data_IF_814678960545
#
_entry.id   IF_814678960545
#
_cell.length_a   1.000
_cell.length_b   1.000
_cell.length_c   1.000
_cell.angle_alpha   90.00
_cell.angle_beta   90.00
_cell.angle_gamma   90.00
#
_symmetry.space_group_name_H-M   'P 1'
#
loop_
_entity.id
_entity.type
_entity.pdbx_description
1 polymer ?
#
# COMPACT_ATOMS: atom_id res chain seq x y z
N UNK A 1 52.27 76.60 -13.36
CA UNK A 1 50.56 77.07 -12.78
C UNK A 1 50.10 75.41 -13.04
N UNK A 2 49.42 74.96 -12.19
CA UNK A 2 48.78 73.55 -11.90
C UNK A 2 47.23 74.00 -13.08
N UNK A 3 47.40 73.12 -13.74
CA UNK A 3 45.61 72.23 -13.66
C UNK A 3 45.56 71.21 -14.56
N UNK A 4 45.24 69.64 -13.18
CA UNK A 4 45.12 68.39 -13.70
C UNK A 4 43.50 68.39 -14.32
N UNK A 5 43.74 67.14 -14.92
CA UNK A 5 42.14 66.70 -15.77
C UNK A 5 42.20 65.43 -15.38
N UNK A 6 41.33 65.15 -14.20
CA UNK A 6 41.43 63.76 -14.24
C UNK A 6 40.11 63.48 -15.32
N UNK A 7 39.94 62.41 -16.21
CA UNK A 7 39.37 61.50 -16.41
C UNK A 7 37.98 60.99 -15.90
N UNK A 8 36.64 61.07 -16.55
CA UNK A 8 35.58 60.60 -15.72
C UNK A 8 35.45 59.04 -15.45
N UNK A 9 34.88 58.92 -14.81
CA UNK A 9 34.46 57.44 -13.83
C UNK A 9 33.37 57.00 -14.53
N UNK A 10 33.24 56.22 -15.21
CA UNK A 10 31.86 55.81 -15.81
C UNK A 10 31.51 54.67 -14.53
N UNK A 11 30.69 54.54 -13.28
CA UNK A 11 30.17 53.83 -12.65
C UNK A 11 29.07 52.80 -13.30
N UNK A 12 29.73 51.25 -13.82
CA UNK A 12 28.57 50.41 -14.47
C UNK A 12 27.53 50.00 -13.30
N UNK A 13 26.48 50.33 -12.44
CA UNK A 13 25.84 49.59 -11.26
C UNK A 13 25.53 48.21 -11.93
N UNK A 14 25.88 47.00 -11.88
CA UNK A 14 25.54 45.54 -12.60
C UNK A 14 24.41 45.27 -11.07
N UNK A 15 23.46 45.18 -11.55
CA UNK A 15 22.03 45.06 -10.19
C UNK A 15 21.91 43.63 -11.05
N UNK A 16 22.64 43.02 -9.54
CA UNK A 16 22.13 41.35 -9.59
C UNK A 16 21.07 41.21 -9.33
N UNK A 17 19.93 40.98 -9.88
CA UNK A 17 18.48 40.05 -9.40
C UNK A 17 19.05 39.17 -9.11
N UNK A 18 19.07 38.58 -7.86
CA UNK A 18 19.37 37.58 -6.80
C UNK A 18 17.56 36.96 -7.32
N UNK A 19 17.10 35.93 -8.33
CA UNK A 19 15.78 35.26 -8.12
C UNK A 19 16.37 33.66 -6.89
N UNK A 20 15.51 34.35 -5.84
CA UNK A 20 15.82 33.04 -4.64
C UNK A 20 14.53 32.26 -5.18
N UNK A 21 14.97 30.97 -5.88
CA UNK A 21 14.39 29.94 -6.71
C UNK A 21 13.70 29.15 -4.89
N UNK A 22 12.70 29.76 -4.71
CA UNK A 22 12.24 28.63 -3.36
C UNK A 22 11.84 27.40 -3.87
N UNK A 23 12.76 26.59 -3.02
CA UNK A 23 13.05 25.35 -2.88
C UNK A 23 11.80 24.73 -2.63
N UNK A 24 10.74 24.31 -3.34
CA UNK A 24 9.26 23.52 -2.90
C UNK A 24 10.00 21.96 -2.66
N UNK A 25 9.54 21.64 -1.07
CA UNK A 25 9.89 20.52 -1.25
C UNK A 25 9.55 19.46 -2.27
N UNK A 26 10.20 18.61 -2.56
CA UNK A 26 9.73 17.41 -3.41
C UNK A 26 8.61 16.77 -3.11
N UNK A 27 7.24 16.52 -3.87
CA UNK A 27 6.73 15.54 -3.66
C UNK A 27 6.86 14.66 -3.01
N UNK A 28 6.08 14.38 -1.55
CA UNK A 28 6.40 12.67 -1.29
C UNK A 28 5.86 11.70 -1.56
N UNK A 29 4.96 11.99 -2.46
CA UNK A 29 4.28 10.67 -3.70
C UNK A 29 4.46 11.03 -4.70
N UNK A 30 4.13 9.80 -5.37
CA UNK A 30 4.04 10.09 -6.86
C UNK A 30 2.64 10.15 -7.32
N UNK A 31 2.00 10.61 -8.72
CA UNK A 31 1.10 10.94 -9.27
C UNK A 31 0.64 10.57 -10.68
N UNK A 32 -0.13 10.08 -10.94
CA UNK A 32 -0.72 9.54 -12.49
C UNK A 32 -2.03 9.90 -12.68
N UNK A 33 -1.57 11.16 -13.68
CA UNK A 33 -2.98 11.58 -14.14
C UNK A 33 -3.82 10.47 -15.03
N UNK A 34 -5.24 10.27 -14.97
CA UNK A 34 -6.23 9.44 -15.95
C UNK A 34 -6.04 10.07 -17.49
N UNK A 35 -5.53 8.83 -18.38
CA UNK A 35 -5.56 8.67 -19.41
C UNK A 35 -7.08 8.58 -19.67
N UNK A 36 -7.20 8.50 -21.23
CA UNK A 36 -8.55 7.96 -21.68
C UNK A 36 -8.40 6.30 -21.50
N UNK A 37 -9.62 5.84 -20.93
CA UNK A 37 -10.12 4.59 -20.46
C UNK A 37 -11.78 4.30 -19.60
N UNK A 38 -11.76 3.23 -19.50
CA UNK A 38 -12.98 2.55 -18.46
C UNK A 38 -13.44 2.89 -17.04
N UNK A 39 -11.42 3.75 -16.57
CA UNK A 39 -11.73 4.49 -15.56
C UNK A 39 -12.02 5.17 -14.81
N UNK A 40 -12.36 6.13 -16.25
CA UNK A 40 -13.32 7.80 -16.38
C UNK A 40 -12.66 8.32 -14.81
N UNK A 41 -11.54 8.80 -15.02
CA UNK A 41 -11.26 9.64 -13.87
C UNK A 41 -11.46 9.24 -12.74
N UNK A 42 -11.74 8.06 -12.41
CA UNK A 42 -11.93 7.56 -10.57
C UNK A 42 -10.68 7.22 -10.20
N UNK A 43 -11.03 7.81 -9.02
CA UNK A 43 -9.34 8.44 -8.23
C UNK A 43 -8.73 7.20 -7.43
N UNK A 44 -7.63 6.19 -7.39
CA UNK A 44 -6.96 5.05 -6.94
C UNK A 44 -5.90 5.66 -6.18
N UNK A 45 -5.94 5.74 -4.80
CA UNK A 45 -5.03 6.05 -3.59
C UNK A 45 -4.02 4.42 -3.45
N UNK A 46 -3.10 4.35 -3.54
CA UNK A 46 -1.95 3.31 -3.23
C UNK A 46 -1.74 3.78 -1.92
N UNK A 47 -1.19 2.98 -0.71
CA UNK A 47 -0.54 3.14 -0.13
C UNK A 47 0.77 1.80 0.07
N UNK A 48 1.97 2.19 -0.34
CA UNK A 48 2.80 1.58 -0.95
C UNK A 48 4.16 1.59 0.87
N UNK A 49 3.77 0.63 2.02
CA UNK A 49 4.27 0.78 2.97
C UNK A 49 4.76 -0.20 3.25
N UNK A 50 5.37 -1.25 2.78
CA UNK A 50 5.53 -2.78 3.22
C UNK A 50 6.61 -2.76 3.31
N UNK A 51 7.73 -3.52 3.83
CA UNK A 51 9.28 -3.94 3.40
C UNK A 51 9.62 -5.18 3.07
N UNK A 52 9.09 -6.58 2.59
CA UNK A 52 9.43 -7.47 2.56
C UNK A 52 8.88 -8.39 1.13
N UNK A 53 8.28 -7.33 0.27
CA UNK A 53 7.47 -7.91 -0.88
C UNK A 53 7.37 -6.37 -2.04
N UNK A 54 8.05 -5.62 -1.49
CA UNK A 54 8.77 -4.58 -1.98
C UNK A 54 7.65 -3.63 -2.65
N UNK A 55 6.47 -3.20 -1.80
CA UNK A 55 5.50 -2.51 -2.56
C UNK A 55 6.47 -1.17 -3.03
N UNK A 56 6.86 -0.58 -2.38
CA UNK A 56 7.84 0.48 -3.05
C UNK A 56 8.45 0.37 -4.31
N UNK A 57 8.24 -0.64 -5.00
CA UNK A 57 8.38 -0.62 -6.13
C UNK A 57 7.64 -1.12 -7.08
N UNK A 58 6.41 -1.76 -6.62
CA UNK A 58 5.55 -2.82 -7.50
C UNK A 58 4.17 -1.84 -7.13
N UNK A 59 3.84 -0.93 -6.49
CA UNK A 59 2.42 -0.25 -6.64
C UNK A 59 2.86 1.29 -7.72
N UNK A 60 3.75 1.87 -7.83
CA UNK A 60 4.12 2.70 -8.90
C UNK A 60 3.96 2.08 -10.09
N UNK A 61 4.32 1.00 -10.20
CA UNK A 61 4.34 0.10 -11.88
C UNK A 61 2.69 -0.36 -11.46
N UNK A 62 2.03 -0.52 -10.75
CA UNK A 62 0.62 -1.14 -11.21
C UNK A 62 -0.26 0.05 -11.10
N UNK A 63 0.24 1.45 -10.45
CA UNK A 63 -0.91 2.67 -10.60
C UNK A 63 -0.51 3.42 -12.07
N UNK A 64 0.98 3.49 -12.68
CA UNK A 64 1.41 3.47 -13.62
C UNK A 64 0.53 3.04 -14.86
N UNK A 65 0.20 1.77 -15.15
CA UNK A 65 -0.75 0.72 -15.89
C UNK A 65 -2.12 0.66 -15.59
N UNK A 66 -3.10 1.54 -14.82
CA UNK A 66 -4.22 1.53 -14.38
C UNK A 66 -4.62 3.50 -14.66
N UNK A 67 -3.38 3.99 -14.86
CA UNK A 67 -3.71 5.61 -15.11
C UNK A 67 -3.59 5.54 -16.87
N UNK A 68 -3.04 4.50 -17.44
CA UNK A 68 -3.46 4.07 -18.56
C UNK A 68 -5.23 3.46 -19.15
N UNK A 69 -5.36 3.24 -18.02
CA UNK A 69 -6.80 2.70 -18.19
C UNK A 69 -7.93 3.69 -17.54
N UNK A 70 -7.46 4.63 -17.07
CA UNK A 70 -8.18 6.33 -17.25
C UNK A 70 -8.44 6.33 -15.60
N UNK A 71 -7.60 5.70 -14.85
CA UNK A 71 -7.75 5.79 -13.43
C UNK A 71 -7.06 6.90 -13.08
N UNK A 72 -7.26 7.90 -12.19
CA UNK A 72 -6.54 8.79 -11.58
C UNK A 72 -5.68 8.32 -10.25
N UNK A 73 -4.24 7.85 -10.62
CA UNK A 73 -3.90 7.32 -9.66
C UNK A 73 -2.62 8.12 -8.71
N UNK A 74 -2.91 8.12 -7.53
CA UNK A 74 -1.77 8.56 -6.19
C UNK A 74 -1.03 7.49 -5.27
N UNK A 75 0.42 7.63 -5.38
CA UNK A 75 0.83 6.66 -4.77
C UNK A 75 1.68 6.73 -3.60
N UNK A 76 1.29 6.84 -2.18
CA UNK A 76 1.90 6.95 -1.09
C UNK A 76 2.80 6.05 -0.44
N UNK A 77 4.27 6.66 -0.52
CA UNK A 77 4.99 5.98 0.41
C UNK A 77 5.46 5.94 1.90
N UNK A 78 5.59 5.39 2.82
CA UNK A 78 6.95 5.33 4.42
C UNK A 78 8.09 6.48 3.53
N UNK A 79 7.92 7.25 3.95
CA UNK A 79 8.98 8.33 4.02
C UNK A 79 9.88 8.69 5.38
N UNK A 80 11.30 8.68 5.14
CA UNK A 80 12.18 9.34 6.40
C UNK A 80 12.22 10.53 6.54
N UNK A 81 11.43 10.90 7.39
CA UNK A 81 11.12 12.31 7.84
C UNK A 81 11.90 13.04 7.95
N UNK A 82 13.33 12.55 8.34
CA UNK A 82 14.85 13.24 8.04
C UNK A 82 15.44 13.44 6.81
N UNK A 83 15.10 12.70 5.86
CA UNK A 83 16.14 12.52 4.64
C UNK A 83 15.08 12.88 3.84
N UNK A 84 13.76 12.23 3.86
CA UNK A 84 12.63 12.62 2.94
C UNK A 84 12.63 11.51 1.78
N UNK A 85 13.73 10.75 1.96
CA UNK A 85 13.61 9.61 1.25
C UNK A 85 12.70 8.72 1.56
N UNK A 86 12.04 7.60 0.56
CA UNK A 86 11.30 6.49 0.12
C UNK A 86 12.10 5.28 1.21
N UNK A 87 11.84 5.37 2.57
CA UNK A 87 11.83 3.78 3.15
C UNK A 87 11.07 3.08 3.65
N UNK A 88 10.58 1.54 3.20
CA UNK A 88 9.39 0.93 3.60
C UNK A 88 9.70 0.77 5.03
N UNK A 89 10.74 0.76 5.71
CA UNK A 89 11.05 0.65 7.39
C UNK A 89 10.45 1.47 8.21
N UNK A 90 10.52 2.56 7.44
CA UNK A 90 9.88 3.63 8.52
C UNK A 90 8.62 3.54 8.87
N UNK A 91 7.95 3.32 10.30
CA UNK A 91 6.99 2.57 10.82
C UNK A 91 5.85 3.93 11.29
N UNK A 92 6.01 5.13 10.77
CA UNK A 92 5.34 6.09 11.66
C UNK A 92 5.44 7.61 10.78
N UNK A 93 5.60 7.16 9.42
CA UNK A 93 5.22 8.53 8.56
C UNK A 93 4.88 8.08 6.95
N UNK A 94 3.66 8.90 6.83
CA UNK A 94 3.09 8.37 5.26
C UNK A 94 2.19 9.88 5.00
N UNK A 95 3.52 10.74 4.20
CA UNK A 95 2.61 12.05 4.04
C UNK A 95 1.62 11.85 3.05
N UNK A 96 0.65 12.69 2.92
CA UNK A 96 -0.34 12.46 1.32
C UNK A 96 -1.78 11.64 1.76
N UNK A 97 -1.76 11.29 3.10
CA UNK A 97 -3.05 10.59 3.61
C UNK A 97 -4.24 11.16 3.54
N UNK A 98 -4.17 12.57 3.19
CA UNK A 98 -5.56 13.37 2.73
C UNK A 98 -5.97 12.91 1.44
N UNK A 99 -4.99 12.55 0.62
CA UNK A 99 -5.83 12.32 -0.53
C UNK A 99 -6.71 11.47 -0.91
N UNK A 100 -6.64 10.23 0.25
CA UNK A 100 -7.93 9.43 0.69
C UNK A 100 -9.48 9.95 0.89
N UNK A 101 -9.39 11.05 1.14
CA UNK A 101 -10.37 12.04 1.45
C UNK A 101 -11.85 12.11 0.07
N UNK A 102 -11.06 12.13 -0.64
CA UNK A 102 -11.68 12.35 -2.29
C UNK A 102 -11.44 10.54 -3.35
N UNK A 103 -10.78 9.48 -2.85
CA UNK A 103 -10.21 8.38 -3.37
C UNK A 103 -11.48 7.57 -3.67
N UNK A 104 -11.76 7.18 -4.61
CA UNK A 104 -12.98 6.05 -5.18
C UNK A 104 -12.51 4.75 -4.41
N UNK A 105 -10.94 4.39 -4.61
CA UNK A 105 -10.52 3.14 -4.24
C UNK A 105 -8.63 3.03 -3.33
N UNK A 106 -9.24 2.84 -2.09
CA UNK A 106 -7.57 2.78 -1.62
C UNK A 106 -7.15 1.03 -2.14
N UNK A 107 -5.95 1.14 -2.37
CA UNK A 107 -5.43 -0.44 -2.33
C UNK A 107 -4.05 0.22 -1.41
N UNK A 108 -4.01 -0.88 -0.41
CA UNK A 108 -3.53 -0.63 0.74
C UNK A 108 -2.54 -2.21 0.96
N UNK A 109 -1.12 -1.41 1.02
CA UNK A 109 -0.24 -2.78 1.02
C UNK A 109 1.18 -2.15 1.92
N UNK A 110 0.59 -2.34 3.26
CA UNK A 110 1.38 -1.92 4.63
C UNK A 110 1.30 -2.59 5.36
N UNK A 111 2.27 -2.95 6.36
CA UNK A 111 2.02 -3.56 7.58
C UNK A 111 2.98 -2.96 8.93
N UNK A 112 2.44 -3.07 9.84
CA UNK A 112 2.96 -2.98 11.39
C UNK A 112 3.58 -1.49 11.41
N UNK A 113 2.56 -0.27 10.59
CA UNK A 113 2.67 1.01 11.01
C UNK A 113 1.97 1.57 12.57
N UNK A 114 2.92 2.26 13.27
CA UNK A 114 2.20 3.35 14.29
C UNK A 114 2.23 4.42 13.75
N UNK A 115 1.31 4.76 13.16
CA UNK A 115 1.23 6.40 12.60
C UNK A 115 0.87 7.39 13.81
N UNK A 116 1.00 9.06 13.41
CA UNK A 116 0.45 9.86 14.18
C UNK A 116 -0.51 9.80 14.57
N UNK A 117 -1.34 10.47 15.03
CA UNK A 117 -2.84 9.98 15.10
C UNK A 117 -3.75 10.97 13.98
N UNK A 118 -3.03 11.90 13.37
CA UNK A 118 -3.50 12.62 12.41
C UNK A 118 -3.18 11.39 10.89
N UNK A 119 -2.49 10.97 10.61
CA UNK A 119 -2.29 10.44 9.59
C UNK A 119 -3.34 9.05 9.64
N UNK A 120 -3.04 8.58 11.08
CA UNK A 120 -4.35 7.30 11.28
C UNK A 120 -5.98 7.65 10.72
N UNK A 121 -6.18 8.83 11.48
CA UNK A 121 -7.43 9.79 11.16
C UNK A 121 -7.74 9.52 9.68
N UNK A 122 -7.09 10.01 8.99
CA UNK A 122 -7.51 9.64 7.07
C UNK A 122 -7.36 8.04 6.95
N UNK A 123 -6.98 7.51 7.78
CA UNK A 123 -7.20 5.91 7.24
C UNK A 123 -8.26 5.51 7.48
N UNK A 124 -8.44 5.66 9.18
CA UNK A 124 -9.73 5.27 9.65
C UNK A 124 -10.82 6.23 9.20
N UNK A 125 -10.90 7.25 8.86
CA UNK A 125 -11.90 7.82 7.99
C UNK A 125 -12.45 7.31 6.42
N UNK A 126 -11.26 7.35 5.72
CA UNK A 126 -11.63 6.31 4.81
C UNK A 126 -12.65 5.14 4.53
N UNK A 127 -11.75 4.19 5.89
CA UNK A 127 -12.35 2.96 6.16
C UNK A 127 -14.00 3.36 6.49
N UNK A 128 -14.11 4.14 7.34
CA UNK A 128 -15.73 4.22 7.78
C UNK A 128 -16.70 5.07 6.68
N UNK A 129 -16.40 5.35 5.59
CA UNK A 129 -16.87 5.99 4.44
C UNK A 129 -17.30 4.67 3.62
N UNK A 130 -17.37 3.30 3.85
CA UNK A 130 -17.53 2.36 2.95
C UNK A 130 -17.16 2.32 1.85
N UNK A 131 -16.68 3.44 1.47
CA UNK A 131 -15.37 3.05 -0.07
C UNK A 131 -14.62 1.89 -0.13
N UNK A 132 -14.56 1.12 -1.20
CA UNK A 132 -13.87 -0.34 -1.45
C UNK A 132 -12.35 -0.07 -1.17
N UNK A 133 -12.05 -1.03 -0.47
CA UNK A 133 -10.68 -1.63 -0.23
C UNK A 133 -10.02 -2.87 -0.51
N UNK A 134 -8.78 -2.76 -1.67
CA UNK A 134 -8.20 -3.99 -1.81
C UNK A 134 -6.75 -3.91 -1.02
N UNK A 135 -6.99 -4.90 0.16
CA UNK A 135 -6.02 -5.61 0.75
C UNK A 135 -4.95 -6.42 0.15
N UNK A 136 -3.51 -5.84 0.56
CA UNK A 136 -2.43 -7.60 -0.47
C UNK A 136 -1.34 -7.55 0.72
N UNK A 137 -1.37 -8.53 1.25
CA UNK A 137 -0.50 -9.73 1.52
C UNK A 137 -1.02 -8.72 3.06
N UNK A 138 0.19 -7.99 3.71
CA UNK A 138 0.43 -8.11 4.82
C UNK A 138 -0.62 -6.49 5.42
N UNK A 139 -1.43 -6.30 4.81
CA UNK A 139 -2.47 -5.36 4.90
C UNK A 139 -3.33 -5.85 5.93
N UNK A 140 -3.34 -7.69 5.88
CA UNK A 140 -4.20 -8.00 7.38
C UNK A 140 -3.42 -7.93 8.70
N UNK A 141 -2.33 -7.18 8.68
CA UNK A 141 -1.93 -6.80 9.89
C UNK A 141 -1.02 -5.49 10.08
N UNK A 142 -1.63 -4.44 9.21
CA UNK A 142 -1.10 -2.83 9.10
C UNK A 142 -0.80 -2.12 9.99
N UNK A 143 -1.27 -2.28 11.18
CA UNK A 143 -0.68 -1.70 12.97
C UNK A 143 -0.30 -2.36 13.75
N UNK A 144 0.27 -1.64 14.14
CA UNK A 144 1.32 -2.63 15.58
C UNK A 144 1.85 -1.27 16.54
N UNK A 145 1.17 -1.00 17.45
CA UNK A 145 1.25 -0.16 18.73
C UNK A 145 1.88 -0.49 19.59
N UNK A 146 2.66 0.28 20.40
CA UNK A 146 3.06 -0.11 21.85
C UNK A 146 1.93 -0.36 22.87
N UNK A 147 2.25 -1.62 23.70
CA UNK A 147 1.45 -1.66 25.01
C UNK A 147 1.17 -0.53 25.77
N UNK A 148 1.63 0.47 25.84
CA UNK A 148 0.73 1.31 26.55
C UNK A 148 0.64 2.88 25.57
N UNK A 149 0.71 2.60 24.76
CA UNK A 149 0.26 3.86 23.69
C UNK A 149 -0.84 4.29 24.06
N UNK A 150 -0.74 5.61 23.93
CA UNK A 150 -2.29 6.46 24.32
C UNK A 150 -2.97 6.40 23.25
N UNK A 151 -2.63 6.62 22.21
CA UNK A 151 -3.19 6.90 20.60
C UNK A 151 -5.01 6.07 20.77
N UNK A 152 -5.95 7.19 20.43
CA UNK A 152 -6.93 5.88 20.31
C UNK A 152 -7.10 5.16 18.74
N UNK A 153 -6.59 5.38 18.50
CA UNK A 153 -6.08 4.02 17.39
C UNK A 153 -5.17 3.02 17.84
N UNK A 154 -4.83 3.17 18.69
CA UNK A 154 -4.58 1.61 18.98
C UNK A 154 -5.31 0.49 19.23
N UNK A 155 -6.24 0.48 19.57
CA UNK A 155 -7.75 -0.93 19.40
C UNK A 155 -7.43 -1.23 17.57
N UNK A 156 -6.52 -0.19 16.58
CA UNK A 156 -6.41 -0.94 15.79
C UNK A 156 -4.95 -1.58 15.45
N UNK A 157 -4.70 -1.98 16.27
CA UNK A 157 -2.96 -3.23 16.69
C UNK A 157 -3.29 -4.65 16.12
N UNK A 158 -2.50 -4.77 15.28
CA UNK A 158 -3.11 -6.29 14.82
C UNK A 158 -2.93 -7.55 15.68
N UNK A 159 -2.94 -7.13 17.11
CA UNK A 159 -2.79 -8.04 17.80
C UNK A 159 -4.26 -7.75 18.81
N UNK A 160 -5.00 -6.68 18.73
CA UNK A 160 -5.78 -6.22 19.29
C UNK A 160 -6.89 -7.44 19.95
N UNK A 161 -7.66 -7.33 21.05
CA UNK A 161 -8.44 -7.98 21.48
C UNK A 161 -9.46 -7.72 21.51
N UNK A 162 -9.70 -6.15 21.29
CA UNK A 162 -11.10 -5.65 21.34
C UNK A 162 -10.95 -4.59 20.04
N UNK A 163 -11.48 -4.61 19.15
CA UNK A 163 -12.08 -5.57 18.24
C UNK A 163 -10.53 -6.88 18.13
N UNK A 164 -11.16 -7.79 17.97
CA UNK A 164 -10.07 -9.23 17.96
C UNK A 164 -9.24 -9.14 16.70
N UNK A 165 -8.41 -8.67 16.38
CA UNK A 165 -7.05 -8.88 15.27
C UNK A 165 -6.96 -7.78 14.62
N UNK A 166 -7.92 -6.41 15.58
CA UNK A 166 -7.67 -4.71 15.07
C UNK A 166 -8.57 -4.73 13.62
N UNK A 167 -7.50 -3.31 13.12
CA UNK A 167 -8.70 -2.91 11.65
C UNK A 167 -7.95 -4.49 10.74
N UNK A 168 -7.00 -5.37 10.63
CA UNK A 168 -7.14 -6.10 9.48
C UNK A 168 -8.15 -6.77 9.61
N UNK A 169 -8.81 -7.53 10.50
CA UNK A 169 -9.30 -8.43 10.89
C UNK A 169 -10.65 -8.04 10.38
N UNK A 170 -10.60 -6.66 11.57
CA UNK A 170 -12.17 -6.29 11.18
C UNK A 170 -12.27 -5.40 9.66
N UNK A 171 -11.77 -5.34 9.18
CA UNK A 171 -11.84 -5.02 7.54
C UNK A 171 -12.01 -5.64 6.67
N UNK A 172 -10.94 -6.52 6.71
CA UNK A 172 -10.42 -7.31 5.29
C UNK A 172 -10.59 -9.07 6.12
N UNK A 173 -11.03 -9.38 7.24
CA UNK A 173 -11.22 -10.61 7.51
C UNK A 173 -10.05 -11.56 7.92
N UNK A 174 -9.18 -10.99 7.98
CA UNK A 174 -8.02 -11.95 8.99
C UNK A 174 -7.03 -10.54 9.31
N UNK A 175 -6.04 -11.17 10.43
CA UNK A 175 -5.16 -10.92 10.85
C UNK A 175 -3.81 -11.72 10.66
N UNK A 176 -2.42 -11.22 11.11
CA UNK A 176 -1.45 -11.96 11.18
C UNK A 176 -1.30 -13.18 12.05
N UNK A 177 -1.27 -14.64 11.63
CA UNK A 177 -1.59 -16.10 12.02
C UNK A 177 -0.43 -16.77 12.37
N UNK A 178 0.63 -17.09 10.99
CA UNK A 178 1.40 -17.36 11.26
C UNK A 178 1.64 -17.55 9.38
N UNK A 179 2.98 -18.17 9.25
CA UNK A 179 3.54 -18.87 7.80
C UNK A 179 3.21 -19.73 7.51
N UNK A 180 2.58 -20.67 6.37
CA UNK A 180 1.36 -22.09 6.35
C UNK A 180 2.28 -23.44 6.24
N UNK A 181 3.62 -22.67 6.70
CA UNK A 181 5.00 -23.63 6.33
C UNK A 181 6.27 -23.20 6.41
N UNK A 182 7.03 -23.78 5.25
CA UNK A 182 8.76 -23.24 5.17
C UNK A 182 8.59 -22.11 4.92
N UNK A 183 8.78 -20.75 5.35
CA UNK A 183 9.32 -19.64 4.46
C UNK A 183 9.94 -19.84 4.18
N UNK A 184 9.87 -19.28 2.37
CA UNK A 184 11.08 -19.22 1.15
C UNK A 184 11.49 -20.61 1.33
N UNK A 185 10.97 -21.64 1.40
CA UNK A 185 11.05 -22.87 0.67
C UNK A 185 9.95 -23.57 0.05
N UNK A 186 8.74 -23.10 0.27
CA UNK A 186 7.73 -23.57 -0.62
C UNK A 186 6.80 -22.45 -1.67
N UNK A 187 6.59 -22.72 -2.50
CA UNK A 187 5.79 -21.93 -3.37
C UNK A 187 3.92 -22.38 -3.25
N UNK A 188 3.44 -22.06 -4.16
CA UNK A 188 2.31 -22.26 -3.82
C UNK A 188 1.48 -21.75 -5.44
N UNK A 189 1.14 -23.40 -5.68
CA UNK A 189 0.24 -23.20 -6.88
C UNK A 189 -1.56 -22.73 -5.85
N UNK A 190 -1.95 -21.72 -6.49
CA UNK A 190 -2.95 -20.79 -6.59
C UNK A 190 -4.43 -21.48 -8.01
N UNK A 191 -5.43 -21.93 -6.60
CA UNK A 191 -6.56 -22.97 -7.42
C UNK A 191 -7.87 -22.04 -7.08
N UNK A 192 -8.58 -21.43 -8.30
CA UNK A 192 -9.86 -20.51 -8.18
C UNK A 192 -10.82 -21.80 -8.24
N UNK A 193 -11.40 -21.77 -6.63
CA UNK A 193 -12.94 -22.04 -6.43
C UNK A 193 -13.96 -22.16 -7.32
N UNK A 194 -14.50 -23.30 -7.64
CA UNK A 194 -15.29 -23.31 -8.72
C UNK A 194 -16.30 -22.68 -8.86
N UNK A 195 -17.27 -21.87 -8.30
CA UNK A 195 -18.25 -21.18 -7.56
C UNK A 195 -17.87 -19.68 -7.82
N UNK A 196 -16.51 -19.50 -7.76
CA UNK A 196 -15.97 -17.81 -7.94
C UNK A 196 -15.23 -18.00 -9.52
N UNK A 197 -15.25 -18.85 -10.09
CA UNK A 197 -15.04 -18.54 -11.51
C UNK A 197 -15.04 -18.13 -12.53
N UNK A 198 -16.80 -17.74 -12.50
CA UNK A 198 -17.81 -16.77 -13.09
C UNK A 198 -17.44 -15.16 -12.61
N UNK A 199 -16.98 -15.44 -11.14
CA UNK A 199 -16.82 -13.71 -10.89
C UNK A 199 -16.12 -12.84 -11.68
N UNK A 200 -16.43 -11.77 -12.02
CA UNK A 200 -15.26 -10.79 -12.86
C UNK A 200 -13.78 -10.76 -12.58
N UNK A 201 -13.83 -10.74 -11.24
CA UNK A 201 -11.89 -10.49 -11.24
C UNK A 201 -11.25 -11.83 -11.77
N UNK A 202 -11.86 -12.68 -12.21
CA UNK A 202 -11.24 -14.07 -12.72
C UNK A 202 -11.42 -13.77 -14.42
N UNK A 203 -12.02 -12.73 -14.98
CA UNK A 203 -11.89 -12.74 -16.59
C UNK A 203 -10.89 -12.39 -16.82
N UNK A 204 -10.08 -13.22 -17.89
CA UNK A 204 -9.11 -13.17 -18.76
C UNK A 204 -7.92 -13.86 -17.52
N UNK A 205 -8.40 -14.61 -16.52
CA UNK A 205 -6.77 -14.97 -15.87
C UNK A 205 -7.23 -16.62 -15.67
N UNK A 206 -6.18 -17.45 -15.63
CA UNK A 206 -6.35 -18.71 -15.87
C UNK A 206 -6.53 -19.43 -14.63
N UNK A 207 -7.57 -20.50 -14.40
CA UNK A 207 -7.86 -21.22 -13.46
C UNK A 207 -7.16 -21.64 -11.88
N UNK A 208 -5.76 -21.89 -12.46
CA UNK A 208 -4.84 -22.54 -11.86
C UNK A 208 -3.20 -22.02 -12.21
N UNK A 209 -2.57 -21.02 -12.03
CA UNK A 209 -1.79 -20.47 -11.83
C UNK A 209 -0.83 -20.71 -10.44
N UNK A 210 0.73 -20.63 -10.99
CA UNK A 210 1.91 -20.73 -9.78
C UNK A 210 2.24 -19.57 -9.72
N UNK A 211 2.78 -19.21 -8.09
CA UNK A 211 3.55 -17.80 -7.42
C UNK A 211 4.84 -18.73 -6.40
N UNK A 212 5.66 -17.59 -7.13
CA UNK A 212 6.68 -17.76 -6.26
C UNK A 212 6.83 -17.03 -5.09
N UNK A 213 6.04 -17.87 -4.10
CA UNK A 213 5.54 -16.82 -2.70
C UNK A 213 5.23 -18.23 -1.30
N UNK A 214 5.75 -18.17 -0.10
CA UNK A 214 4.72 -18.57 0.57
C UNK A 214 3.14 -18.53 0.83
N UNK A 215 2.46 -19.55 1.74
CA UNK A 215 1.02 -19.39 2.19
C UNK A 215 0.87 -18.87 3.51
N UNK A 216 0.14 -18.07 3.46
CA UNK A 216 -0.02 -17.04 5.01
C UNK A 216 -0.89 -18.59 6.12
N UNK A 217 -0.91 -18.55 7.21
CA UNK A 217 -2.13 -19.38 7.81
C UNK A 217 -2.99 -18.61 8.19
N UNK A 218 -4.25 -18.96 8.05
CA UNK A 218 -5.57 -18.40 8.54
C UNK A 218 -6.07 -18.93 9.87
N UNK A 219 -7.17 -17.89 10.70
CA UNK A 219 -7.40 -18.54 11.87
C UNK A 219 -8.65 -20.00 11.40
N UNK A 220 -9.07 -20.35 12.31
CA UNK A 220 -10.37 -21.20 11.79
C UNK A 220 -11.36 -20.33 10.86
N UNK A 221 -11.94 -19.32 11.03
CA UNK A 221 -12.72 -18.91 10.25
C UNK A 221 -12.14 -17.51 9.83
N UNK A 222 -12.51 -17.04 8.25
CA UNK A 222 -12.22 -15.43 8.31
C UNK A 222 -13.61 -14.39 9.03
N UNK A 223 -13.24 -13.41 9.05
CA UNK A 223 -14.42 -12.68 10.08
C UNK A 223 -15.15 -11.65 9.24
N UNK A 224 -16.45 -12.17 9.52
CA UNK A 224 -17.86 -11.69 9.03
C UNK A 224 -18.27 -12.25 7.56
N UNK A 225 -18.64 -11.84 6.79
CA UNK A 225 -19.33 -12.38 5.31
C UNK A 225 -18.33 -12.84 4.14
N UNK A 226 -17.24 -12.99 4.75
CA UNK A 226 -15.90 -13.58 4.18
C UNK A 226 -15.86 -14.55 2.93
N UNK A 227 -16.20 -14.76 1.77
CA UNK A 227 -16.36 -15.38 1.08
C UNK A 227 -15.00 -15.58 -0.01
N UNK A 228 -14.29 -16.82 0.37
CA UNK A 228 -12.95 -17.55 -0.45
C UNK A 228 -13.26 -17.24 -1.95
N UNK A 229 -12.14 -16.88 -2.30
CA UNK A 229 -11.91 -16.80 -4.13
C UNK A 229 -10.79 -17.60 -4.41
N UNK A 230 -9.95 -17.85 -4.20
CA UNK A 230 -8.68 -18.54 -4.50
C UNK A 230 -8.09 -19.28 -3.07
N UNK A 231 -7.82 -20.64 -3.53
CA UNK A 231 -7.08 -21.33 -2.95
C UNK A 231 -5.56 -21.19 -2.91
N UNK A 232 -4.48 -21.30 -2.25
CA UNK A 232 -3.47 -21.72 -2.36
C UNK A 232 -3.25 -23.04 -1.69
N UNK A 233 -2.07 -23.91 -2.79
CA UNK A 233 -1.98 -25.35 -2.52
C UNK A 233 0.13 -25.09 -1.91
N UNK A 234 -0.06 -25.52 -1.10
CA UNK A 234 1.88 -25.53 -1.13
C UNK A 234 2.61 -26.31 -1.74
N UNK A 235 3.82 -25.95 -2.58
CA UNK A 235 4.27 -27.13 -3.23
C UNK A 235 5.40 -26.90 -2.07
N UNK A 236 6.29 -28.31 -2.34
CA UNK A 236 7.74 -28.67 -2.00
C UNK A 236 8.39 -27.98 -2.12
N UNK A 237 9.11 -27.10 -3.10
CA UNK A 237 10.10 -26.12 -3.58
C UNK A 237 9.93 -25.05 -4.15
N UNK A 238 10.58 -23.92 -4.45
CA UNK A 238 10.47 -23.06 -5.85
C UNK A 238 10.35 -23.23 -7.04
N UNK A 239 9.41 -24.19 -7.40
CA UNK A 239 9.51 -24.53 -8.95
C UNK A 239 7.40 -24.61 -9.19
N UNK A 240 7.28 -24.69 -10.43
CA UNK A 240 5.97 -24.52 -11.09
C UNK A 240 5.51 -26.06 -11.16
N UNK A 241 6.66 -26.86 -11.11
CA UNK A 241 6.37 -28.37 -11.39
C UNK A 241 6.80 -29.22 -10.54
N UNK A 242 7.27 -28.80 -8.36
CA UNK A 242 6.88 -29.06 -7.74
C UNK A 242 5.88 -29.90 -7.09
N UNK A 243 6.12 -31.33 -6.28
CA UNK A 243 5.24 -31.69 -5.74
C UNK A 243 4.36 -30.96 -4.74
N UNK A 244 2.97 -31.11 -4.42
CA UNK A 244 1.99 -30.90 -3.59
C UNK A 244 2.47 -31.44 -2.34
N UNK A 245 2.75 -30.13 -1.47
CA UNK A 245 3.34 -30.42 0.22
C UNK A 245 2.06 -31.29 0.56
N UNK A 246 2.40 -32.41 1.92
CA UNK A 246 1.62 -32.78 2.79
C UNK A 246 0.74 -31.87 3.82
N UNK A 247 0.18 -30.74 3.22
CA UNK A 247 -0.89 -29.81 3.62
C UNK A 247 -1.79 -29.41 3.40
N UNK A 248 -3.18 -29.25 3.14
CA UNK A 248 -4.15 -28.59 2.83
C UNK A 248 -4.53 -27.49 2.16
N UNK A 249 -5.18 -27.14 0.88
CA UNK A 249 -5.33 -25.75 0.75
C UNK A 249 -5.44 -25.09 1.40
N UNK A 250 -4.99 -23.59 1.93
CA UNK A 250 -5.68 -22.34 2.10
C UNK A 250 -5.88 -21.13 1.43
N UNK A 251 -6.98 -20.39 2.11
CA UNK A 251 -7.50 -19.43 1.73
C UNK A 251 -6.06 -18.37 1.27
N UNK A 252 -6.42 -17.52 0.25
CA UNK A 252 -5.43 -16.84 -0.06
C UNK A 252 -5.81 -15.80 -0.80
N UNK A 253 -6.93 -15.46 -1.72
CA UNK A 253 -7.87 -14.70 -1.68
C UNK A 253 -9.48 -14.55 -1.04
N UNK A 254 -9.97 -13.48 -1.15
CA UNK A 254 -11.57 -13.72 -0.74
C UNK A 254 -12.27 -12.13 -0.50
N UNK A 255 -13.36 -11.82 -0.72
CA UNK A 255 -14.37 -10.79 -0.80
C UNK A 255 -14.87 -10.52 0.77
N UNK A 256 -15.07 -9.39 1.07
CA UNK A 256 -15.79 -9.25 2.32
C UNK A 256 -16.40 -7.67 2.15
N UNK A 257 -17.63 -7.67 3.33
CA UNK A 257 -18.57 -6.78 3.07
C UNK A 257 -17.98 -5.74 4.79
N UNK A 258 -17.43 -4.55 4.73
CA UNK A 258 -17.83 -3.63 5.70
C UNK A 258 -18.22 -2.47 5.31
N UNK A 259 -18.86 -1.60 6.69
CA UNK A 259 -19.99 -0.70 6.03
C UNK A 259 -20.39 -0.52 7.89
#
# INVERSE_FOLDING_TARGET
MKLFHHPPQFLLAIVLCAVAGQLTAAEQWLTYPAGEGPGNGKKIVFIAAEESYRSELSMPLMARILSRQGFDCTVLFAIDPATGMIDPRVKNNIPGLEQLESADLLVAFLRWRELPDEQMKQIIDYTESGRPIIGIRNATHPFRYAADSKSPYARYDWASKEPAGGWGRQVLGETWVSHYGRNLVESTRCDVINFAASHPIFRGVHRSFWIPDDVYGISDNLEGDSEVMLLGQPLTDWSSDSEIASKPPMPIAWTKSYT
#
